data_IF_565534262218
#
_entry.id   IF_565534262218
#
_cell.length_a   1.000
_cell.length_b   1.000
_cell.length_c   1.000
_cell.angle_alpha   90.00
_cell.angle_beta   90.00
_cell.angle_gamma   90.00
#
_symmetry.space_group_name_H-M   'P 1'
#
loop_
_entity.id
_entity.type
_entity.pdbx_description
1 polymer ?
#
# COMPACT_ATOMS: atom_id res chain seq x y z
N UNK A 1 29.74 19.26 -29.11
CA UNK A 1 30.24 19.36 -28.11
C UNK A 1 28.43 19.75 -27.56
N UNK A 2 28.07 19.63 -26.77
CA UNK A 2 26.51 20.07 -26.25
C UNK A 2 26.77 19.99 -25.04
N UNK A 3 26.42 21.07 -24.20
CA UNK A 3 26.47 21.15 -22.89
C UNK A 3 25.21 21.42 -22.30
N UNK A 4 24.06 20.71 -21.93
CA UNK A 4 22.65 21.82 -21.35
C UNK A 4 23.00 22.57 -20.01
N UNK A 5 22.30 23.65 -20.29
CA UNK A 5 22.51 24.64 -19.10
C UNK A 5 20.88 24.11 -18.12
N UNK A 6 21.24 23.49 -17.52
CA UNK A 6 20.22 23.32 -16.07
C UNK A 6 19.44 24.78 -15.63
N UNK A 7 18.30 24.20 -15.90
CA UNK A 7 17.63 25.66 -15.45
C UNK A 7 16.81 25.49 -14.10
N UNK A 8 17.63 26.06 -12.71
CA UNK A 8 17.19 25.99 -11.38
C UNK A 8 15.99 26.29 -11.08
N UNK A 9 15.14 25.71 -10.58
CA UNK A 9 13.70 26.35 -10.13
C UNK A 9 13.46 26.58 -8.43
N UNK A 10 13.54 27.71 -8.74
CA UNK A 10 13.66 28.52 -7.05
C UNK A 10 12.41 28.67 -7.07
N UNK A 11 11.43 28.06 -6.09
CA UNK A 11 10.29 28.24 -5.52
C UNK A 11 9.97 29.37 -4.54
N UNK A 12 9.65 30.40 -4.71
CA UNK A 12 9.45 30.98 -3.79
C UNK A 12 7.98 31.07 -3.08
N UNK A 13 8.10 30.65 -2.16
CA UNK A 13 7.29 30.08 -1.31
C UNK A 13 6.58 31.41 -0.03
N UNK A 14 6.39 32.68 -0.14
CA UNK A 14 5.82 33.62 0.49
C UNK A 14 5.15 33.58 1.43
N UNK A 15 5.17 33.36 2.40
CA UNK A 15 4.04 33.41 3.24
C UNK A 15 3.81 34.60 3.81
N UNK A 16 2.33 35.43 3.30
CA UNK A 16 1.58 36.78 3.78
C UNK A 16 0.92 36.35 5.06
N UNK A 17 1.46 36.87 6.02
CA UNK A 17 0.90 36.97 7.20
C UNK A 17 -0.60 38.17 7.51
N UNK A 18 -1.48 38.06 7.28
CA UNK A 18 -3.27 39.12 7.31
C UNK A 18 -3.20 38.60 8.52
N UNK A 19 -3.07 40.34 9.42
CA UNK A 19 -3.79 40.22 10.71
C UNK A 19 -5.44 39.77 10.86
N UNK A 20 -5.73 39.68 12.30
CA UNK A 20 -6.84 39.45 12.54
C UNK A 20 -7.70 40.16 12.68
N UNK A 21 -8.81 40.01 12.24
CA UNK A 21 -10.25 40.82 12.44
C UNK A 21 -10.81 39.95 13.71
N UNK A 22 -11.64 40.44 14.73
CA UNK A 22 -12.38 40.56 15.20
C UNK A 22 -13.96 40.39 15.05
N UNK A 23 -14.65 39.63 15.13
CA UNK A 23 -16.33 39.11 14.95
C UNK A 23 -16.47 38.22 16.01
N UNK A 24 -17.83 38.83 16.38
CA UNK A 24 -18.42 38.45 17.74
C UNK A 24 -18.91 36.89 17.65
N UNK A 25 -19.13 36.08 18.57
CA UNK A 25 -19.64 35.09 18.84
C UNK A 25 -21.34 35.12 18.79
N UNK A 26 -21.63 34.22 17.77
CA UNK A 26 -23.40 33.73 18.20
C UNK A 26 -23.58 32.98 19.36
N UNK A 27 -24.33 33.39 19.68
CA UNK A 27 -24.90 32.49 20.95
C UNK A 27 -25.66 31.34 20.53
N UNK A 28 -25.38 30.07 21.58
CA UNK A 28 -25.62 29.04 21.50
C UNK A 28 -26.60 28.85 22.93
N UNK A 29 -27.66 28.08 22.84
CA UNK A 29 -28.57 27.56 24.25
C UNK A 29 -28.03 26.73 24.87
N UNK A 30 -28.24 26.20 26.26
CA UNK A 30 -27.80 25.03 27.07
C UNK A 30 -28.53 23.60 26.56
N UNK A 31 -28.13 22.55 26.35
CA UNK A 31 -28.50 21.16 26.43
C UNK A 31 -27.63 19.80 26.99
N UNK A 32 -28.26 19.72 28.50
CA UNK A 32 -27.79 18.82 29.08
C UNK A 32 -26.76 18.18 29.37
N UNK A 33 -25.90 18.12 30.57
CA UNK A 33 -24.53 17.34 30.67
C UNK A 33 -25.03 16.00 31.22
N UNK A 34 -24.12 15.08 31.36
CA UNK A 34 -24.56 13.74 32.37
C UNK A 34 -22.92 14.21 32.99
N UNK A 35 -23.04 14.14 34.21
CA UNK A 35 -21.99 13.91 35.42
C UNK A 35 -20.75 13.67 35.13
N UNK A 36 -19.86 14.43 35.61
CA UNK A 36 -18.54 14.32 35.63
C UNK A 36 -18.05 13.28 36.76
N UNK A 37 -17.30 12.56 37.10
CA UNK A 37 -16.39 11.96 38.05
C UNK A 37 -15.33 12.74 38.24
N UNK A 38 -15.52 13.25 39.36
CA UNK A 38 -13.93 13.62 40.05
C UNK A 38 -12.87 13.00 39.45
N UNK A 39 -11.60 13.29 38.35
CA UNK A 39 -10.90 12.90 38.15
C UNK A 39 -9.62 13.17 38.92
N UNK A 40 -8.58 12.37 38.69
CA UNK A 40 -6.64 12.72 39.65
C UNK A 40 -6.74 14.28 38.64
N UNK A 41 -5.41 14.26 39.95
CA UNK A 41 -4.79 15.87 39.54
C UNK A 41 -3.50 15.82 38.50
N UNK A 42 -3.47 14.81 37.86
CA UNK A 42 -2.93 14.24 37.15
C UNK A 42 -2.87 13.62 35.59
N UNK A 43 -4.04 13.62 35.70
CA UNK A 43 -5.05 13.23 34.21
C UNK A 43 -4.91 14.39 33.36
N UNK A 44 -3.34 14.09 32.49
CA UNK A 44 -3.41 15.23 31.40
C UNK A 44 -4.48 15.21 30.25
N UNK A 45 -4.96 16.61 29.87
CA UNK A 45 -6.08 15.90 28.65
C UNK A 45 -5.49 15.38 27.50
N UNK A 46 -6.15 14.42 27.04
CA UNK A 46 -5.60 14.14 25.51
C UNK A 46 -5.29 14.75 24.49
N UNK A 47 -6.33 16.23 24.94
CA UNK A 47 -5.94 17.54 23.72
C UNK A 47 -6.34 18.38 23.61
N UNK A 48 -5.30 19.51 23.84
CA UNK A 48 -5.23 20.60 24.13
C UNK A 48 -5.40 21.48 22.80
N UNK A 49 -6.55 22.24 23.15
CA UNK A 49 -6.78 23.51 21.81
C UNK A 49 -6.38 25.06 22.73
N UNK A 50 -5.95 25.56 21.77
CA UNK A 50 -5.79 27.52 21.86
C UNK A 50 -5.98 27.74 20.71
N UNK A 51 -7.09 29.31 20.91
CA UNK A 51 -7.28 29.99 19.66
C UNK A 51 -7.54 28.72 18.59
N UNK A 52 -8.51 27.87 18.74
CA UNK A 52 -8.78 26.72 17.50
C UNK A 52 -8.45 26.35 17.21
N UNK A 53 -6.79 26.28 17.61
CA UNK A 53 -6.02 24.60 17.31
C UNK A 53 -5.60 23.84 18.18
N UNK A 54 -5.20 22.60 17.57
CA UNK A 54 -4.40 22.19 18.66
C UNK A 54 -3.05 22.12 18.34
N UNK A 55 -3.23 22.31 20.18
CA UNK A 55 -1.63 22.12 20.32
C UNK A 55 -0.47 20.95 20.63
N UNK A 56 -1.07 20.50 21.55
CA UNK A 56 -0.59 18.97 22.34
C UNK A 56 -1.82 18.06 22.15
N UNK A 57 -1.53 17.22 22.12
CA UNK A 57 -2.86 15.74 21.96
C UNK A 57 -1.84 14.27 21.69
N UNK A 58 -2.72 13.29 22.51
CA UNK A 58 -2.10 12.08 22.17
C UNK A 58 -1.99 11.05 21.11
N UNK A 59 -1.21 10.88 20.32
CA UNK A 59 -1.65 10.28 19.18
C UNK A 59 -2.73 9.60 18.70
N UNK A 60 -3.55 8.97 19.46
CA UNK A 60 -5.05 8.62 19.78
C UNK A 60 -5.92 9.58 19.37
N UNK A 61 -6.08 10.25 20.01
CA UNK A 61 -6.30 11.86 19.90
C UNK A 61 -6.45 12.37 18.76
N UNK A 62 -5.27 12.13 18.23
CA UNK A 62 -5.20 12.84 16.66
C UNK A 62 -5.98 12.18 15.40
N UNK A 63 -5.96 10.79 15.74
CA UNK A 63 -6.60 9.66 14.76
C UNK A 63 -8.32 10.20 15.00
N UNK A 64 -8.09 10.23 16.69
CA UNK A 64 -9.46 10.81 16.91
C UNK A 64 -10.53 11.70 16.09
N UNK A 65 -9.68 12.77 15.76
CA UNK A 65 -10.41 13.96 15.11
C UNK A 65 -9.98 13.69 13.73
N UNK A 66 -9.17 12.77 12.80
CA UNK A 66 -9.06 12.39 11.72
C UNK A 66 -10.41 11.53 11.33
N UNK A 67 -11.46 12.23 11.07
CA UNK A 67 -13.15 11.59 11.03
C UNK A 67 -13.48 11.88 10.20
N UNK A 68 -14.25 11.61 9.00
CA UNK A 68 -15.10 12.09 8.15
C UNK A 68 -15.96 13.32 8.74
N UNK A 69 -15.62 14.47 7.58
CA UNK A 69 -15.91 15.94 8.18
C UNK A 69 -14.76 16.29 8.61
N UNK A 70 -13.55 16.08 8.91
CA UNK A 70 -12.06 16.62 9.40
C UNK A 70 -12.02 17.99 8.77
N UNK A 71 -11.22 18.98 8.86
CA UNK A 71 -10.79 20.43 7.92
C UNK A 71 -9.76 19.91 6.80
N UNK A 72 -9.95 20.47 5.56
CA UNK A 72 -8.70 19.69 5.03
C UNK A 72 -7.47 20.43 5.21
N UNK A 73 -6.86 21.42 6.10
CA UNK A 73 -5.55 21.55 6.45
C UNK A 73 -5.22 20.89 7.77
N UNK A 74 -6.06 20.17 8.34
CA UNK A 74 -5.30 19.61 9.69
C UNK A 74 -5.55 17.69 8.98
N UNK A 75 -6.36 17.60 7.91
CA UNK A 75 -6.41 16.00 7.08
C UNK A 75 -4.82 15.89 6.33
N UNK A 76 -4.61 17.03 5.88
CA UNK A 76 -3.17 17.37 4.99
C UNK A 76 -2.40 17.16 5.80
N UNK A 77 -2.36 18.28 6.97
CA UNK A 77 -0.93 18.19 7.74
C UNK A 77 -1.06 16.77 9.09
N UNK A 78 -1.60 16.07 9.07
CA UNK A 78 -1.63 14.81 9.61
C UNK A 78 -0.94 13.72 9.09
N UNK A 79 -1.77 13.96 7.89
CA UNK A 79 -1.11 12.62 6.61
C UNK A 79 0.18 13.14 6.44
N UNK A 80 0.98 14.38 6.11
CA UNK A 80 1.94 14.38 6.19
C UNK A 80 3.38 14.14 6.94
N UNK A 81 2.49 14.38 8.02
CA UNK A 81 3.23 14.25 9.52
C UNK A 81 3.09 13.26 10.30
N UNK A 82 2.10 11.74 10.06
CA UNK A 82 1.71 11.03 10.66
C UNK A 82 2.72 9.81 10.49
N UNK A 83 4.14 10.07 9.72
CA UNK A 83 5.26 8.50 9.50
C UNK A 83 6.23 9.32 10.42
N UNK A 84 6.22 10.53 11.22
CA UNK A 84 7.13 10.53 12.47
C UNK A 84 6.63 9.71 13.49
N UNK A 85 5.41 9.41 13.99
CA UNK A 85 4.29 8.74 14.60
C UNK A 85 4.28 7.18 14.89
N UNK A 86 4.00 6.79 13.47
CA UNK A 86 3.18 5.60 13.08
C UNK A 86 3.46 5.11 12.17
N UNK A 87 4.15 3.82 11.61
CA UNK A 87 3.94 3.48 10.39
C UNK A 87 2.52 3.53 9.46
N UNK A 88 2.61 3.88 7.52
CA UNK A 88 1.31 3.78 7.00
C UNK A 88 0.53 2.65 7.27
N UNK A 89 0.80 1.16 7.63
CA UNK A 89 0.06 0.69 7.18
C UNK A 89 -0.67 0.34 8.94
N UNK A 90 -0.07 0.86 9.68
CA UNK A 90 -0.44 0.73 11.02
C UNK A 90 -1.16 1.76 11.32
N UNK A 91 -1.26 3.14 11.12
CA UNK A 91 -2.73 4.06 10.77
C UNK A 91 -3.39 3.87 10.33
N UNK A 92 -3.43 2.85 8.76
CA UNK A 92 -4.67 2.66 8.29
C UNK A 92 -5.49 1.87 8.81
N UNK A 93 -4.73 0.74 9.40
CA UNK A 93 -5.17 -0.42 10.43
C UNK A 93 -6.04 -0.30 11.09
N UNK A 94 -5.27 0.70 12.17
CA UNK A 94 -5.99 1.58 13.00
C UNK A 94 -7.66 2.64 12.60
N UNK A 95 -6.85 3.09 11.72
CA UNK A 95 -8.53 3.90 10.59
C UNK A 95 -9.48 2.56 10.55
N UNK A 96 -9.21 1.73 9.85
CA UNK A 96 -10.37 0.84 9.51
C UNK A 96 -10.93 0.04 10.33
N UNK A 97 -10.04 -0.11 11.50
CA UNK A 97 -10.51 -1.01 12.69
C UNK A 97 -11.36 0.08 13.33
N UNK A 98 -11.46 1.47 13.47
CA UNK A 98 -12.49 2.55 13.94
C UNK A 98 -13.90 2.60 13.30
N UNK A 99 -13.23 2.54 12.15
CA UNK A 99 -14.79 3.11 10.72
C UNK A 99 -15.16 2.46 10.36
N UNK A 100 -14.60 0.98 9.96
CA UNK A 100 -14.95 -0.19 9.11
C UNK A 100 -15.06 -0.91 9.98
N UNK A 101 -16.88 -1.70 10.58
CA UNK A 101 -17.11 -2.36 11.91
C UNK A 101 -16.49 -4.14 11.06
N UNK A 102 -16.31 -5.17 9.57
CA UNK A 102 -16.06 -5.46 9.04
C UNK A 102 -14.98 -5.52 8.42
N UNK A 103 -13.08 -4.90 9.06
CA UNK A 103 -12.40 -4.81 8.60
C UNK A 103 -11.14 -5.76 8.68
N UNK A 104 -11.22 -6.94 9.59
CA UNK A 104 -10.24 -7.85 9.96
C UNK A 104 -10.93 -8.99 9.31
N UNK A 105 -11.95 -9.09 8.37
CA UNK A 105 -12.59 -9.88 7.19
C UNK A 105 -11.67 -9.44 5.70
N UNK A 106 -10.79 -9.75 5.78
CA UNK A 106 -9.78 -9.91 4.76
C UNK A 106 -10.92 -10.13 3.28
N UNK A 107 -11.38 -9.69 2.78
CA UNK A 107 -12.65 -10.26 1.59
C UNK A 107 -11.51 -11.05 1.12
N UNK A 108 -12.18 -11.47 -0.47
CA UNK A 108 -11.62 -11.80 -1.90
C UNK A 108 -11.84 -11.01 -2.62
N UNK A 109 -11.54 -11.15 -4.14
CA UNK A 109 -11.76 -10.93 -5.13
C UNK A 109 -12.88 -10.33 -5.65
N UNK A 110 -14.05 -11.12 -5.16
CA UNK A 110 -15.15 -10.63 -5.52
C UNK A 110 -16.04 -9.19 -4.87
N UNK A 111 -15.18 -9.63 -3.70
CA UNK A 111 -15.57 -8.72 -2.64
C UNK A 111 -15.61 -6.89 -3.31
N UNK A 112 -14.14 -6.76 -3.80
CA UNK A 112 -13.36 -6.00 -4.22
C UNK A 112 -14.00 -5.50 -4.99
N UNK A 113 -15.25 -5.80 -5.87
CA UNK A 113 -16.43 -5.16 -6.73
C UNK A 113 -15.83 -5.09 -8.26
N UNK A 114 -14.46 -5.26 -8.47
CA UNK A 114 -14.21 -4.53 -9.51
C UNK A 114 -14.27 -5.95 -10.98
N UNK A 115 -14.97 -5.49 -11.70
CA UNK A 115 -14.80 -6.53 -13.15
C UNK A 115 -13.76 -6.91 -13.18
N UNK A 116 -13.57 -7.92 -14.15
CA UNK A 116 -12.24 -8.39 -14.44
C UNK A 116 -11.64 -7.46 -15.64
N UNK A 117 -11.78 -6.75 -16.13
CA UNK A 117 -11.23 -5.35 -17.35
C UNK A 117 -10.44 -4.65 -16.25
N UNK A 118 -11.09 -4.14 -14.96
CA UNK A 118 -10.75 -3.23 -14.22
C UNK A 118 -9.22 -3.94 -13.13
N UNK A 119 -9.81 -4.98 -13.05
CA UNK A 119 -8.36 -6.28 -12.53
C UNK A 119 -7.56 -6.34 -12.77
N UNK A 120 -7.91 -6.87 -14.06
CA UNK A 120 -6.22 -6.84 -15.42
C UNK A 120 -5.62 -5.70 -15.40
N UNK A 121 -6.48 -4.01 -16.10
CA UNK A 121 -5.67 -2.94 -16.09
C UNK A 121 -4.96 -2.90 -14.95
N UNK A 122 -5.34 -3.16 -13.29
CA UNK A 122 -5.05 -2.93 -12.29
C UNK A 122 -3.89 -3.51 -12.13
N UNK A 123 -3.75 -5.00 -12.58
CA UNK A 123 -2.51 -5.46 -12.15
C UNK A 123 -1.22 -5.39 -13.44
N UNK A 124 -1.77 -5.00 -14.64
CA UNK A 124 -1.09 -4.57 -15.62
C UNK A 124 0.23 -3.20 -15.50
N UNK A 125 -1.15 -1.94 -14.67
CA UNK A 125 0.11 -0.71 -13.94
C UNK A 125 0.90 -1.40 -13.12
N UNK A 126 0.43 -2.42 -12.16
CA UNK A 126 1.38 -3.00 -11.34
C UNK A 126 2.62 -3.37 -11.45
N UNK A 127 2.55 -3.95 -12.86
CA UNK A 127 3.13 -5.49 -13.60
C UNK A 127 4.33 -4.24 -14.32
N UNK A 128 3.76 -2.67 -15.09
CA UNK A 128 4.81 -1.93 -15.78
C UNK A 128 5.27 -1.45 -15.12
N UNK A 129 5.18 -0.85 -13.76
CA UNK A 129 5.79 -0.18 -12.91
C UNK A 129 6.79 -0.75 -11.99
N UNK A 130 6.55 -2.19 -11.95
CA UNK A 130 7.80 -2.82 -11.29
C UNK A 130 8.66 -3.05 -12.31
N UNK A 131 8.62 -3.41 -13.60
CA UNK A 131 9.37 -3.93 -14.87
C UNK A 131 10.08 -2.54 -15.00
N UNK A 132 9.18 -1.45 -15.03
CA UNK A 132 10.12 -0.07 -15.39
C UNK A 132 11.41 0.05 -14.37
N UNK A 133 11.51 -0.45 -13.46
CA UNK A 133 13.27 -0.71 -12.70
C UNK A 133 13.76 -1.64 -13.38
N UNK A 134 13.61 -2.44 -13.79
CA UNK A 134 14.55 -3.56 -14.41
C UNK A 134 15.85 -3.22 -15.57
N UNK A 135 16.73 -2.97 -15.28
CA UNK A 135 18.13 -2.59 -16.41
C UNK A 135 18.05 -3.96 -16.91
N UNK A 136 18.28 -3.79 -18.31
CA UNK A 136 19.11 -4.49 -19.14
C UNK A 136 20.11 -5.53 -18.59
N UNK A 137 20.96 -4.39 -17.92
CA UNK A 137 22.43 -4.98 -17.24
C UNK A 137 21.63 -6.22 -16.25
N UNK A 138 20.61 -5.99 -15.70
CA UNK A 138 20.47 -7.21 -14.50
C UNK A 138 19.78 -8.78 -15.21
N UNK A 139 19.31 -8.34 -16.45
CA UNK A 139 18.94 -9.59 -17.09
C UNK A 139 20.62 -10.26 -17.45
N UNK A 140 21.74 -9.48 -17.96
CA UNK A 140 22.10 -9.77 -18.82
C UNK A 140 23.27 -10.30 -17.31
N UNK A 141 23.63 -9.55 -15.92
CA UNK A 141 23.93 -10.26 -15.10
C UNK A 141 23.81 -11.73 -14.28
N UNK A 142 21.91 -11.82 -14.89
CA UNK A 142 21.13 -12.97 -14.24
C UNK A 142 21.89 -13.89 -14.72
N UNK A 143 22.24 -14.07 -16.75
CA UNK A 143 22.68 -14.95 -16.96
C UNK A 143 24.10 -15.15 -17.85
N UNK A 144 24.84 -14.62 -16.80
CA UNK A 144 26.30 -13.94 -16.96
C UNK A 144 26.99 -15.20 -16.43
N UNK A 145 27.73 -16.24 -16.77
CA UNK A 145 28.34 -17.56 -16.13
C UNK A 145 29.28 -16.79 -14.75
N UNK A 146 29.23 -17.48 -13.82
CA UNK A 146 29.24 -16.88 -12.23
C UNK A 146 30.92 -17.20 -12.58
N UNK A 147 31.73 -16.06 -12.38
CA UNK A 147 33.44 -16.47 -12.60
C UNK A 147 33.42 -17.51 -10.81
N UNK A 148 34.01 -18.42 -11.47
CA UNK A 148 34.60 -19.19 -9.83
C UNK A 148 35.59 -18.23 -8.72
N UNK A 149 34.96 -17.96 -7.63
CA UNK A 149 35.56 -16.72 -6.29
C UNK A 149 36.92 -17.90 -6.23
N UNK A 150 37.89 -16.93 -6.70
CA UNK A 150 39.45 -17.08 -6.33
C UNK A 150 39.86 -16.65 -4.94
N UNK A 151 39.50 -17.62 -3.75
CA UNK A 151 40.08 -17.37 -2.93
C UNK A 151 41.51 -17.10 -2.64
N UNK A 152 42.24 -16.16 -2.57
CA UNK A 152 43.46 -15.53 -2.36
C UNK A 152 43.56 -14.62 -1.40
N UNK A 153 43.91 -14.89 -0.38
CA UNK A 153 44.09 -14.25 0.84
C UNK A 153 45.48 -13.00 0.67
N UNK A 154 44.59 -11.56 0.93
CA UNK A 154 45.35 -10.57 0.74
C UNK A 154 44.49 -9.46 1.36
N UNK A 155 45.01 -8.77 3.00
CA UNK A 155 43.90 -8.02 3.08
C UNK A 155 44.51 -6.73 2.86
N UNK A 156 44.55 -6.53 1.41
CA UNK A 156 44.57 -5.18 0.82
C UNK A 156 43.40 -3.87 0.59
N UNK A 157 43.62 -3.03 1.19
CA UNK A 157 42.39 -2.04 1.53
C UNK A 157 42.20 -1.28 -0.05
N UNK A 158 41.57 -2.02 -0.98
CA UNK A 158 40.75 -1.46 -2.69
C UNK A 158 39.13 -1.33 -1.85
N UNK A 159 39.11 -0.13 -2.44
CA UNK A 159 37.81 0.86 -2.43
C UNK A 159 37.26 0.20 -3.71
N UNK A 160 37.33 -1.29 -4.15
CA UNK A 160 36.82 -1.37 -5.32
C UNK A 160 35.25 -2.47 -5.42
N UNK A 161 34.56 -2.12 -5.79
CA UNK A 161 33.31 -3.17 -5.81
C UNK A 161 33.60 -4.33 -5.91
N UNK A 162 33.25 -5.39 -5.18
CA UNK A 162 33.16 -6.81 -5.39
C UNK A 162 31.28 -6.65 -6.02
N UNK A 163 31.64 -6.79 -7.66
CA UNK A 163 30.48 -6.91 -8.07
C UNK A 163 29.62 -8.09 -7.90
N UNK A 164 28.81 -8.06 -6.39
CA UNK A 164 27.91 -8.80 -6.10
C UNK A 164 26.91 -8.94 -7.45
N UNK A 165 26.18 -9.43 -8.65
CA UNK A 165 25.38 -9.32 -8.96
C UNK A 165 23.94 -8.89 -8.73
N UNK A 166 23.67 -7.62 -9.12
CA UNK A 166 22.61 -6.36 -8.75
C UNK A 166 21.50 -6.78 -9.16
N UNK A 167 21.02 -7.62 -9.24
CA UNK A 167 19.71 -8.10 -10.01
C UNK A 167 18.30 -8.23 -8.67
N UNK A 168 18.45 -7.03 -8.13
CA UNK A 168 17.55 -6.62 -7.18
C UNK A 168 16.15 -6.31 -7.50
N UNK A 169 16.02 -5.44 -8.68
CA UNK A 169 14.34 -4.97 -9.41
C UNK A 169 13.86 -6.35 -9.83
N UNK A 170 14.95 -7.32 -10.84
CA UNK A 170 14.59 -8.52 -11.34
C UNK A 170 14.22 -9.65 -10.03
N UNK A 171 14.97 -9.41 -9.15
CA UNK A 171 14.44 -10.04 -8.01
C UNK A 171 12.89 -9.91 -7.60
N UNK A 172 12.98 -8.24 -7.05
CA UNK A 172 11.49 -7.87 -6.88
C UNK A 172 10.49 -7.94 -7.78
N UNK A 173 10.72 -8.37 -9.28
CA UNK A 173 9.58 -8.82 -9.76
C UNK A 173 9.46 -9.90 -10.37
N UNK A 174 10.24 -11.08 -9.73
CA UNK A 174 10.40 -12.38 -9.71
C UNK A 174 8.91 -12.85 -8.84
N UNK A 175 9.52 -11.66 -7.30
CA UNK A 175 9.12 -12.03 -6.29
C UNK A 175 7.65 -11.76 -6.27
N UNK A 176 7.12 -10.74 -7.49
CA UNK A 176 6.24 -10.23 -7.56
C UNK A 176 5.06 -11.03 -8.30
N UNK A 177 5.57 -11.99 -9.04
CA UNK A 177 5.14 -13.03 -10.27
C UNK A 177 4.76 -13.99 -9.20
N UNK A 178 5.37 -14.25 -8.07
CA UNK A 178 5.09 -15.59 -6.72
C UNK A 178 4.12 -14.94 -6.11
N UNK A 179 4.32 -13.86 -5.36
CA UNK A 179 3.42 -13.39 -4.53
C UNK A 179 2.04 -13.24 -5.34
N UNK A 180 1.74 -12.73 -6.47
CA UNK A 180 0.30 -12.56 -7.34
C UNK A 180 -0.60 -14.44 -7.38
N UNK A 181 0.54 -15.21 -7.78
CA UNK A 181 0.25 -16.86 -7.82
C UNK A 181 0.12 -17.36 -6.44
N UNK A 182 0.47 -16.47 -5.61
CA UNK A 182 0.41 -17.52 -4.21
C UNK A 182 -1.12 -16.85 -3.71
N UNK A 183 -1.48 -15.59 -3.88
CA UNK A 183 -2.45 -14.47 -3.71
C UNK A 183 -3.63 -15.16 -4.26
N UNK A 184 -3.18 -15.49 -5.46
CA UNK A 184 -4.96 -16.29 -6.37
C UNK A 184 -5.24 -17.47 -5.78
N UNK A 185 -3.96 -18.58 -5.26
CA UNK A 185 -4.38 -19.71 -4.92
C UNK A 185 -4.84 -19.29 -3.35
N UNK A 186 -4.18 -18.75 -2.20
CA UNK A 186 -4.90 -17.81 -1.07
C UNK A 186 -6.40 -17.60 -1.51
N UNK A 187 -6.85 -16.94 -2.40
CA UNK A 187 -7.78 -16.23 -2.24
C UNK A 187 -9.19 -17.16 -2.82
N UNK A 188 -8.92 -18.59 -3.66
CA UNK A 188 -9.48 -19.85 -3.84
C UNK A 188 -9.61 -20.49 -2.58
N UNK A 189 -8.55 -20.69 -2.05
CA UNK A 189 -8.74 -21.95 -1.09
C UNK A 189 -8.96 -21.32 0.13
N UNK A 190 -9.66 -20.18 0.79
CA UNK A 190 -9.89 -19.20 1.68
C UNK A 190 -11.26 -19.42 1.58
N UNK A 191 -12.01 -19.26 0.07
CA UNK A 191 -13.39 -19.58 -0.06
C UNK A 191 -14.14 -21.11 0.32
N UNK A 192 -14.47 -21.37 1.68
CA UNK A 192 -14.86 -22.13 1.95
C UNK A 192 -16.11 -23.36 1.33
N UNK A 193 -17.12 -22.23 0.79
CA UNK A 193 -18.20 -23.17 0.22
C UNK A 193 -17.74 -23.29 -1.08
N UNK A 194 -18.45 -24.60 -1.61
CA UNK A 194 -17.53 -24.72 -3.21
C UNK A 194 -18.24 -24.72 -4.31
N UNK A 195 -19.86 -23.64 -4.62
CA UNK A 195 -20.20 -22.47 -5.33
C UNK A 195 -20.12 -21.32 -5.39
N UNK A 196 -19.05 -21.11 -4.14
CA UNK A 196 -18.77 -19.44 -3.94
C UNK A 196 -17.40 -19.89 -4.56
N UNK A 197 -16.29 -20.85 -4.18
CA UNK A 197 -15.19 -20.89 -5.06
C UNK A 197 -15.22 -21.19 -5.90
N UNK A 198 -16.04 -21.83 -6.86
CA UNK A 198 -16.57 -21.70 -8.41
C UNK A 198 -16.06 -20.11 -9.18
N UNK A 199 -17.03 -19.49 -8.35
CA UNK A 199 -16.98 -17.86 -8.84
C UNK A 199 -15.40 -17.37 -8.90
N UNK A 200 -15.20 -17.54 -7.08
CA UNK A 200 -13.37 -16.90 -6.99
C UNK A 200 -12.75 -17.54 -8.41
N UNK A 201 -12.92 -18.98 -8.31
CA UNK A 201 -11.94 -19.10 -9.54
C UNK A 201 -11.99 -18.97 -11.02
N UNK A 202 -13.78 -18.23 -11.48
CA UNK A 202 -14.14 -18.20 -12.77
C UNK A 202 -13.61 -16.85 -12.76
N UNK A 203 -13.80 -15.56 -11.45
CA UNK A 203 -13.20 -14.53 -11.71
C UNK A 203 -11.68 -13.93 -12.08
N UNK A 204 -10.96 -15.12 -11.42
CA UNK A 204 -9.66 -15.11 -11.69
C UNK A 204 -9.34 -15.33 -13.47
N UNK A 205 -9.98 -16.69 -13.66
CA UNK A 205 -10.01 -17.17 -14.90
C UNK A 205 -10.63 -16.05 -16.08
N UNK A 206 -11.53 -15.34 -15.58
CA UNK A 206 -11.51 -14.12 -16.79
C UNK A 206 -10.90 -12.61 -16.85
N UNK A 207 -9.83 -12.53 -15.43
CA UNK A 207 -8.81 -11.96 -15.17
C UNK A 207 -7.98 -12.10 -15.99
N UNK A 208 -7.60 -13.26 -16.02
CA UNK A 208 -6.44 -13.89 -17.13
C UNK A 208 -6.67 -13.89 -18.48
N UNK A 209 -7.54 -13.93 -19.14
CA UNK A 209 -8.58 -13.89 -20.40
C UNK A 209 -8.42 -12.27 -20.55
N UNK A 210 -8.64 -11.37 -19.88
CA UNK A 210 -8.31 -9.93 -20.06
C UNK A 210 -6.99 -9.44 -19.98
N UNK A 211 -5.86 -10.22 -18.95
CA UNK A 211 -5.00 -9.93 -19.05
C UNK A 211 -3.72 -10.54 -20.35
N UNK A 212 -4.43 -11.50 -21.24
CA UNK A 212 -4.03 -11.64 -22.33
C UNK A 212 -4.95 -10.37 -23.05
N UNK A 213 -5.77 -10.01 -23.74
CA UNK A 213 -6.20 -8.78 -24.45
C UNK A 213 -4.90 -7.81 -23.78
N UNK A 214 -4.72 -7.70 -22.92
CA UNK A 214 -3.80 -6.79 -22.18
C UNK A 214 -2.53 -6.95 -22.80
N UNK A 215 -1.76 -7.75 -23.51
CA UNK A 215 -0.59 -8.27 -23.25
C UNK A 215 0.34 -8.45 -22.32
N UNK A 216 -0.01 -8.43 -21.22
CA UNK A 216 0.17 -8.85 -19.95
C UNK A 216 0.61 -10.15 -19.69
N UNK A 217 1.24 -10.97 -20.47
CA UNK A 217 1.40 -11.94 -20.03
C UNK A 217 2.23 -12.83 -18.77
N UNK A 218 2.77 -11.74 -18.28
CA UNK A 218 3.46 -12.25 -16.83
C UNK A 218 2.39 -12.54 -15.55
N UNK A 219 1.30 -11.65 -15.66
CA UNK A 219 0.42 -11.64 -14.96
C UNK A 219 -0.91 -12.84 -14.83
N UNK A 220 -1.16 -12.61 -16.64
CA UNK A 220 -1.58 -14.45 -16.99
C UNK A 220 -0.76 -15.70 -16.72
N UNK A 221 0.56 -15.57 -16.67
CA UNK A 221 1.15 -16.91 -16.35
C UNK A 221 0.74 -17.17 -14.76
N UNK A 222 1.49 -16.03 -14.32
CA UNK A 222 0.79 -16.10 -12.77
C UNK A 222 -0.08 -17.07 -12.38
N UNK A 223 -1.83 -16.12 -12.87
CA UNK A 223 -2.59 -16.95 -12.63
C UNK A 223 -2.45 -18.32 -13.36
N UNK A 224 -2.27 -18.59 -13.94
CA UNK A 224 -2.20 -19.80 -14.91
C UNK A 224 -1.30 -20.73 -13.99
N UNK A 225 -0.39 -20.35 -13.35
CA UNK A 225 0.51 -20.96 -12.32
C UNK A 225 -0.15 -21.17 -11.22
N UNK A 226 -0.45 -20.84 -10.49
CA UNK A 226 -1.81 -20.65 -9.48
C UNK A 226 -2.50 -21.77 -9.62
N UNK A 227 -3.47 -21.60 -10.62
CA UNK A 227 -4.67 -22.40 -10.74
C UNK A 227 -4.07 -23.94 -11.36
N UNK A 228 -2.70 -24.49 -11.59
CA UNK A 228 -1.98 -25.55 -12.04
C UNK A 228 -1.14 -25.98 -10.15
N UNK A 229 -1.40 -24.95 -9.28
CA UNK A 229 -0.67 -25.65 -7.76
C UNK A 229 -1.57 -27.07 -7.37
N UNK A 230 -0.88 -27.73 -6.43
CA UNK A 230 -1.20 -29.08 -6.43
C UNK A 230 -2.71 -28.53 -5.17
N UNK A 231 -2.39 -27.59 -4.18
CA UNK A 231 -3.69 -27.56 -3.29
C UNK A 231 -5.11 -27.09 -4.32
N UNK A 232 -5.10 -26.19 -5.56
CA UNK A 232 -5.77 -26.14 -6.31
C UNK A 232 -6.48 -27.28 -7.19
N UNK A 233 -5.49 -27.99 -8.15
CA UNK A 233 -5.42 -28.68 -8.89
C UNK A 233 -6.25 -30.21 -8.35
N UNK A 234 -5.91 -30.72 -7.18
CA UNK A 234 -6.97 -31.28 -6.63
C UNK A 234 -8.73 -31.26 -6.64
N UNK A 235 -9.16 -29.87 -6.16
CA UNK A 235 -10.49 -29.07 -6.40
C UNK A 235 -11.38 -29.87 -7.01
N UNK A 236 -11.26 -31.19 -7.74
CA UNK A 236 -12.08 -31.40 -8.60
C UNK A 236 -13.86 -30.75 -8.35
N UNK A 237 -14.50 -30.97 -7.81
CA UNK A 237 -15.75 -30.63 -7.04
C UNK A 237 -16.15 -29.09 -7.59
N UNK A 238 -15.00 -28.31 -7.42
CA UNK A 238 -15.12 -26.95 -7.51
C UNK A 238 -14.74 -26.56 -9.26
N UNK A 239 -13.84 -27.51 -9.55
CA UNK A 239 -13.54 -27.17 -11.48
C UNK A 239 -14.83 -28.14 -12.55
N UNK A 240 -16.03 -28.66 -11.78
CA UNK A 240 -16.84 -29.12 -11.97
C UNK A 240 -18.15 -28.04 -12.44
N UNK A 241 -17.37 -26.94 -11.30
CA UNK A 241 -18.56 -25.93 -11.51
C UNK A 241 -18.06 -24.70 -12.26
N UNK A 242 -17.06 -24.43 -12.90
CA UNK A 242 -16.35 -23.16 -13.79
C UNK A 242 -16.65 -24.19 -15.20
#
# INVERSE_FOLDING_TARGET
MSENSCKHMVMNGGINFVSSQSVDPPQLTAVLAPNVKAGDPYDKPDLEYKDGHIITATFDALVEVLRPGASKPYVFTFLLCSRLFVKPHELLAKLCKRYFKNYEKVGDIITLGLTPVELANQLTNVELHRLSYVGPEEFVQTFAPSQPAQSTSTKNINIHHAEAKSTKNLEAYTDWFNRLSYLVATDILKAVKSKYRARVMEQWVMTARECFNLGNFNSLMAIVGALNMAPIARLKKTVSKV
#
